data_IF_286721181439
#
_entry.id   IF_286721181439
#
_cell.length_a   1.000
_cell.length_b   1.000
_cell.length_c   1.000
_cell.angle_alpha   90.00
_cell.angle_beta   90.00
_cell.angle_gamma   90.00
#
_symmetry.space_group_name_H-M   'P 1'
#
loop_
_entity.id
_entity.type
_entity.pdbx_description
1 polymer ?
#
# COMPACT_ATOMS: atom_id res chain seq x y z
N UNK A 1 -2.51 20.57 3.91
CA UNK A 1 -3.32 19.47 3.33
C UNK A 1 -3.90 18.46 4.08
N UNK A 2 -3.17 17.37 4.81
CA UNK A 2 -3.35 16.36 5.79
C UNK A 2 -4.68 17.13 6.95
N UNK A 3 -4.15 18.36 7.59
CA UNK A 3 -5.35 18.78 8.75
C UNK A 3 -6.76 19.00 7.94
N UNK A 4 -6.82 20.00 7.00
CA UNK A 4 -8.02 19.93 6.50
C UNK A 4 -8.88 18.69 6.14
N UNK A 5 -8.21 17.69 5.62
CA UNK A 5 -8.62 16.42 5.51
C UNK A 5 -9.17 15.66 6.47
N UNK A 6 -8.59 16.13 7.58
CA UNK A 6 -8.67 15.41 8.93
C UNK A 6 -10.35 16.81 9.66
N UNK A 7 -10.34 17.19 9.41
CA UNK A 7 -11.14 18.27 9.66
C UNK A 7 -12.51 18.03 8.88
N UNK A 8 -12.34 18.10 7.85
CA UNK A 8 -13.63 17.56 6.86
C UNK A 8 -14.20 16.04 7.60
N UNK A 9 -13.69 14.92 7.79
CA UNK A 9 -13.30 13.64 8.17
C UNK A 9 -14.01 13.82 9.64
N UNK A 10 -13.80 14.76 10.38
CA UNK A 10 -14.73 14.95 11.77
C UNK A 10 -15.75 15.08 11.68
N UNK A 11 -16.66 15.86 10.50
CA UNK A 11 -18.07 16.22 10.40
C UNK A 11 -19.10 14.88 10.13
N UNK A 12 -18.18 13.39 10.21
CA UNK A 12 -18.73 12.34 10.33
C UNK A 12 -18.92 11.62 11.50
N UNK A 13 -19.94 11.88 12.57
CA UNK A 13 -20.32 10.86 13.59
C UNK A 13 -19.96 9.83 13.94
N UNK A 14 -19.61 8.95 12.91
CA UNK A 14 -18.83 7.67 12.76
C UNK A 14 -17.73 7.61 12.74
N UNK A 15 -16.96 9.03 12.50
CA UNK A 15 -15.69 8.60 11.98
C UNK A 15 -14.31 9.24 14.14
N UNK A 16 -13.70 8.50 14.16
CA UNK A 16 -12.98 8.77 15.59
C UNK A 16 -11.58 8.87 15.11
N UNK A 17 -11.11 10.14 15.25
CA UNK A 17 -9.24 9.71 15.21
C UNK A 17 -8.51 9.59 16.20
N UNK A 18 -7.33 9.00 16.16
CA UNK A 18 -6.29 9.33 17.23
C UNK A 18 -4.59 9.84 16.11
N UNK A 19 -4.41 10.47 17.09
CA UNK A 19 -2.84 11.08 15.78
C UNK A 19 -1.84 10.79 16.75
N UNK A 20 -0.65 9.92 16.04
CA UNK A 20 0.25 8.78 16.72
C UNK A 20 0.98 8.32 15.53
N UNK A 21 2.15 7.86 16.40
CA UNK A 21 2.95 7.28 15.58
C UNK A 21 3.05 5.84 15.47
N UNK A 22 2.52 5.10 14.15
CA UNK A 22 2.61 3.70 13.86
C UNK A 22 3.63 2.74 14.93
N UNK A 23 4.97 3.26 14.86
CA UNK A 23 5.87 3.23 15.68
C UNK A 23 5.74 2.90 16.73
N UNK A 24 4.65 3.03 17.60
CA UNK A 24 4.27 3.84 19.42
C UNK A 24 3.58 2.40 19.00
N UNK A 25 4.17 1.19 19.53
CA UNK A 25 3.21 0.27 20.15
C UNK A 25 1.95 0.08 20.40
N UNK A 26 2.46 0.48 22.34
CA UNK A 26 1.92 0.95 23.14
C UNK A 26 0.80 2.02 22.35
N UNK A 27 0.25 3.11 21.52
CA UNK A 27 -0.25 3.84 21.42
C UNK A 27 -1.23 3.07 20.70
N UNK A 28 -0.78 2.28 19.45
CA UNK A 28 -1.68 1.71 18.64
C UNK A 28 -2.16 0.67 18.76
N UNK A 29 -1.45 -0.26 20.41
CA UNK A 29 -2.51 -1.52 20.81
C UNK A 29 -3.70 -0.98 21.67
N UNK A 30 -3.85 0.06 22.41
CA UNK A 30 -4.63 0.89 23.45
C UNK A 30 -5.53 1.34 22.16
N UNK A 31 -5.14 1.81 21.15
CA UNK A 31 -6.20 1.92 19.94
C UNK A 31 -7.07 0.99 19.53
N UNK A 32 -6.50 -0.37 18.87
CA UNK A 32 -6.94 -1.20 18.53
C UNK A 32 -7.68 -1.83 19.68
N UNK A 33 -7.10 -2.16 20.88
CA UNK A 33 -8.06 -2.74 21.62
C UNK A 33 -9.64 -2.32 22.22
N UNK A 34 -9.16 -0.66 22.28
CA UNK A 34 -10.69 0.24 22.44
C UNK A 34 -11.51 0.19 21.38
N UNK A 35 -10.87 0.19 20.24
CA UNK A 35 -12.04 0.41 19.20
C UNK A 35 -12.35 -1.21 18.35
N UNK A 36 -11.88 -2.19 18.82
CA UNK A 36 -12.02 -3.72 18.45
C UNK A 36 -12.38 -3.81 16.78
N UNK A 37 -11.20 -3.53 16.02
CA UNK A 37 -11.64 -3.74 14.84
C UNK A 37 -11.80 -4.88 14.17
N UNK A 38 -12.94 -4.90 13.00
CA UNK A 38 -13.23 -6.32 12.27
C UNK A 38 -12.83 -6.24 11.03
N UNK A 39 -12.16 -5.05 10.27
CA UNK A 39 -10.76 -4.90 9.69
C UNK A 39 -10.20 -3.90 9.58
N UNK A 40 -8.75 -3.74 8.91
CA UNK A 40 -7.98 -2.98 9.61
C UNK A 40 -7.35 -2.69 7.62
N UNK A 41 -7.20 -1.58 7.29
CA UNK A 41 -6.55 -0.93 5.51
C UNK A 41 -5.68 -0.13 6.41
N UNK A 42 -4.15 -0.81 6.33
CA UNK A 42 -3.09 -0.03 6.34
C UNK A 42 -2.24 0.68 5.42
N UNK A 43 -2.68 1.66 4.65
CA UNK A 43 -1.92 3.03 4.14
C UNK A 43 -0.97 3.44 4.42
N UNK A 44 -0.56 3.61 5.68
CA UNK A 44 0.43 4.44 6.40
C UNK A 44 1.53 3.94 5.81
N UNK A 45 2.43 4.98 5.67
CA UNK A 45 4.05 4.78 4.77
C UNK A 45 4.68 5.81 5.14
N UNK A 46 6.53 6.05 5.69
CA UNK A 46 7.14 6.36 4.63
C UNK A 46 7.25 6.57 3.18
N UNK A 47 6.12 6.98 2.40
CA UNK A 47 6.11 6.75 1.14
C UNK A 47 7.16 7.97 0.29
N UNK A 48 7.91 7.38 -0.62
CA UNK A 48 8.68 7.98 -1.00
C UNK A 48 10.51 7.28 -1.92
N UNK A 49 10.63 7.18 -2.84
CA UNK A 49 11.83 6.27 -3.44
C UNK A 49 12.63 7.49 -3.22
N UNK A 50 12.91 8.48 -3.30
CA UNK A 50 14.54 9.64 -3.20
C UNK A 50 14.71 9.58 -1.56
N UNK A 51 13.46 9.91 -0.61
CA UNK A 51 13.68 9.82 0.44
C UNK A 51 14.37 8.62 1.21
N UNK A 52 14.24 7.53 0.67
CA UNK A 52 14.46 6.25 1.06
C UNK A 52 16.10 6.29 0.85
N UNK A 53 16.09 6.92 -0.33
CA UNK A 53 17.79 6.89 -0.81
C UNK A 53 18.60 7.83 0.73
N UNK A 54 18.03 8.82 1.07
CA UNK A 54 18.63 9.72 2.00
C UNK A 54 17.80 9.57 3.32
N UNK A 55 17.25 9.15 4.02
CA UNK A 55 16.65 8.34 5.10
C UNK A 55 16.48 7.33 5.42
N UNK A 56 17.47 5.84 4.67
CA UNK A 56 16.56 4.52 5.09
C UNK A 56 16.27 3.90 6.23
N UNK A 57 16.76 4.74 7.58
CA UNK A 57 16.05 4.02 9.28
C UNK A 57 14.81 5.02 9.61
N UNK A 58 14.31 5.77 8.66
CA UNK A 58 13.25 6.23 8.95
C UNK A 58 12.22 5.36 7.56
N UNK A 59 12.78 4.97 6.64
CA UNK A 59 11.81 3.96 5.79
C UNK A 59 11.59 2.92 6.02
N UNK A 60 12.76 2.41 6.75
CA UNK A 60 12.56 0.81 7.71
C UNK A 60 11.52 1.53 8.88
N UNK A 61 11.26 2.29 9.82
CA UNK A 61 10.73 2.31 11.05
C UNK A 61 9.58 2.12 10.71
N UNK A 62 8.95 3.49 9.45
CA UNK A 62 7.88 3.83 9.32
C UNK A 62 7.01 2.60 8.42
N UNK A 63 8.15 1.91 7.58
CA UNK A 63 7.74 0.91 6.67
C UNK A 63 7.06 -0.59 7.14
N UNK A 64 8.22 -0.93 8.44
CA UNK A 64 8.58 -2.58 8.60
C UNK A 64 7.82 -2.30 10.07
N UNK A 65 8.65 -1.66 10.82
CA UNK A 65 7.91 -1.77 12.27
C UNK A 65 6.69 -1.10 12.33
N UNK A 66 6.48 -0.24 12.16
CA UNK A 66 5.17 0.17 11.88
C UNK A 66 4.03 -1.08 11.19
N UNK A 67 4.65 -1.70 10.46
CA UNK A 67 3.46 -2.76 9.59
C UNK A 67 3.47 -4.20 10.59
N UNK A 68 4.36 -4.24 11.58
CA UNK A 68 4.30 -4.91 12.31
C UNK A 68 3.48 -5.26 13.46
N UNK A 69 3.77 -3.51 13.82
CA UNK A 69 2.86 -3.13 14.89
C UNK A 69 1.26 -3.43 14.64
N UNK A 70 0.81 -2.97 13.35
CA UNK A 70 -0.49 -3.29 12.83
C UNK A 70 -0.68 -4.69 12.65
N UNK A 71 0.35 -5.80 12.29
CA UNK A 71 -0.15 -7.14 11.94
C UNK A 71 -0.37 -8.38 13.73
N UNK A 72 0.73 -7.58 14.50
CA UNK A 72 0.62 -8.28 15.54
C UNK A 72 -1.09 -8.07 16.40
N UNK A 73 -1.56 -6.84 16.63
CA UNK A 73 -3.29 -6.76 17.04
C UNK A 73 -4.06 -6.88 15.94
N UNK A 74 -3.59 -7.33 15.01
CA UNK A 74 -4.68 -7.78 14.32
C UNK A 74 -4.70 -9.27 14.42
N UNK A 75 -3.54 -10.01 14.56
CA UNK A 75 -3.52 -11.26 15.40
C UNK A 75 -4.13 -11.44 16.49
N UNK A 76 -3.79 -10.80 17.57
CA UNK A 76 -4.37 -10.75 18.57
C UNK A 76 -5.77 -10.08 18.89
N UNK A 77 -6.59 -9.76 18.31
CA UNK A 77 -7.90 -9.54 17.84
C UNK A 77 -8.73 -10.43 16.94
N UNK A 78 -7.76 -11.25 16.48
CA UNK A 78 -8.68 -12.24 15.70
C UNK A 78 -9.48 -11.48 14.65
N UNK A 79 -8.71 -10.15 13.87
CA UNK A 79 -9.25 -9.18 12.56
C UNK A 79 -9.79 -10.01 11.52
N UNK A 80 -11.02 -10.11 10.98
CA UNK A 80 -12.03 -10.54 10.19
C UNK A 80 -10.91 -10.29 8.73
N UNK A 81 -9.65 -9.17 8.49
CA UNK A 81 -9.42 -8.70 7.12
C UNK A 81 -8.68 -8.11 7.33
N UNK A 82 -7.12 -8.35 8.03
CA UNK A 82 -5.75 -7.19 7.15
C UNK A 82 -5.87 -6.81 5.72
N UNK A 83 -5.91 -5.86 5.12
CA UNK A 83 -5.21 -4.94 4.18
C UNK A 83 -4.40 -4.35 4.28
N UNK A 84 -3.41 -4.40 3.58
CA UNK A 84 -2.07 -3.83 3.53
C UNK A 84 -1.31 -3.48 2.24
N UNK A 85 -1.37 -2.12 2.42
CA UNK A 85 -0.99 -1.45 1.28
C UNK A 85 0.55 -1.61 0.77
N UNK A 86 1.24 -2.64 0.02
CA UNK A 86 2.25 -2.29 -0.82
C UNK A 86 2.09 -1.55 -2.42
N UNK A 87 3.29 -1.47 -3.15
CA UNK A 87 3.73 -0.58 -4.24
C UNK A 87 3.87 -1.82 -5.49
N UNK A 88 3.48 -0.90 -6.16
CA UNK A 88 4.71 -1.35 -7.88
C UNK A 88 5.86 -1.39 -7.92
N UNK A 89 6.55 -0.49 -7.28
CA UNK A 89 8.08 -0.64 -7.34
C UNK A 89 8.69 -1.84 -6.22
N UNK A 90 8.00 -2.67 -5.64
CA UNK A 90 8.50 -4.06 -5.22
C UNK A 90 8.86 -4.98 -6.88
N UNK A 91 8.49 -4.62 -8.14
CA UNK A 91 8.40 -5.44 -9.38
C UNK A 91 9.91 -5.15 -9.66
N UNK A 92 10.61 -3.70 -9.34
CA UNK A 92 12.19 -3.69 -9.19
C UNK A 92 12.60 -3.53 -10.53
N UNK A 93 13.50 -4.52 -10.82
CA UNK A 93 14.34 -5.28 -12.33
C UNK A 93 13.15 -5.65 -12.98
N UNK A 94 12.07 -6.09 -12.84
CA UNK A 94 11.48 -6.93 -13.86
C UNK A 94 11.44 -6.00 -15.25
N UNK A 95 10.93 -6.56 -16.40
CA UNK A 95 11.29 -5.53 -17.68
C UNK A 95 10.01 -5.66 -18.89
N UNK A 96 8.98 -6.62 -18.60
CA UNK A 96 8.07 -7.15 -19.20
C UNK A 96 6.70 -6.49 -18.78
N UNK A 97 6.21 -6.04 -18.91
CA UNK A 97 4.94 -4.94 -19.15
C UNK A 97 3.59 -5.25 -19.54
N UNK A 98 2.02 -5.33 -18.96
CA UNK A 98 1.92 -5.02 -17.78
C UNK A 98 2.60 -6.13 -16.62
N UNK A 99 2.87 -5.44 -15.80
CA UNK A 99 2.88 -6.18 -14.46
C UNK A 99 2.14 -6.91 -13.84
N UNK A 100 2.00 -8.34 -13.57
CA UNK A 100 1.14 -9.52 -13.06
C UNK A 100 1.82 -9.81 -11.45
N UNK A 101 0.68 -9.91 -11.01
CA UNK A 101 0.61 -10.44 -9.44
C UNK A 101 1.26 -11.72 -9.32
N UNK A 102 1.66 -12.62 -10.92
CA UNK A 102 2.36 -14.13 -10.47
C UNK A 102 4.14 -13.99 -10.13
N UNK A 103 4.13 -12.71 -11.43
CA UNK A 103 5.95 -12.69 -11.44
C UNK A 103 6.42 -12.68 -10.18
N UNK A 104 7.79 -13.10 -10.56
CA UNK A 104 8.50 -12.91 -9.25
C UNK A 104 8.75 -11.31 -9.40
N UNK A 105 8.88 -10.72 -7.84
CA UNK A 105 9.47 -9.56 -7.05
C UNK A 105 10.45 -9.55 -6.16
N UNK A 106 11.54 -10.25 -6.69
CA UNK A 106 12.80 -10.49 -5.77
C UNK A 106 13.74 -9.30 -5.91
N UNK A 107 13.96 -8.59 -7.03
CA UNK A 107 15.37 -7.88 -7.16
C UNK A 107 15.13 -6.49 -7.27
N UNK A 108 14.40 -5.87 -6.20
CA UNK A 108 14.06 -4.55 -5.66
C UNK A 108 15.19 -3.59 -6.37
N UNK A 109 15.01 -2.52 -6.22
CA UNK A 109 15.89 -1.04 -6.85
C UNK A 109 15.69 -0.17 -6.01
N UNK A 110 15.51 -0.02 -4.41
CA UNK A 110 15.28 1.12 -3.64
C UNK A 110 15.31 0.41 -2.58
N UNK A 111 15.34 1.28 -1.30
CA UNK A 111 14.87 0.42 0.12
C UNK A 111 13.76 0.81 0.41
N UNK A 112 12.57 1.61 -0.08
CA UNK A 112 11.26 1.92 -0.06
C UNK A 112 10.91 0.85 -0.67
N UNK A 113 10.85 -0.02 -2.03
CA UNK A 113 10.27 -1.07 -2.51
C UNK A 113 10.67 -2.12 -1.79
N UNK A 114 11.78 -2.80 -1.07
CA UNK A 114 12.40 -3.15 -0.10
C UNK A 114 11.37 -3.57 1.39
N UNK A 115 11.48 -2.10 1.44
CA UNK A 115 10.27 -2.57 2.54
C UNK A 115 9.20 -2.93 2.23
N UNK A 116 8.48 -2.43 1.68
CA UNK A 116 7.38 -2.70 0.70
C UNK A 116 7.39 -4.07 0.73
N UNK A 117 8.41 -4.89 -0.11
CA UNK A 117 8.28 -6.69 -0.09
C UNK A 117 8.41 -6.99 1.14
N UNK A 118 9.19 -6.90 1.85
CA UNK A 118 9.41 -7.25 3.15
C UNK A 118 8.22 -6.94 4.18
N UNK A 119 7.25 -6.22 3.69
CA UNK A 119 5.69 -6.41 4.01
C UNK A 119 5.29 -7.50 3.94
N UNK A 120 5.18 -7.73 2.07
CA UNK A 120 4.53 -9.02 1.85
C UNK A 120 4.91 -10.28 2.18
N UNK A 121 6.04 -10.25 2.38
CA UNK A 121 6.74 -11.53 3.01
C UNK A 121 6.05 -11.70 4.80
N UNK A 122 6.27 -10.88 5.37
CA UNK A 122 5.47 -10.95 6.66
C UNK A 122 4.24 -11.30 6.91
N UNK A 123 3.46 -10.25 5.69
CA UNK A 123 2.02 -10.73 5.78
C UNK A 123 1.85 -11.84 5.50
N UNK A 124 2.51 -12.83 4.34
CA UNK A 124 1.88 -14.49 4.17
C UNK A 124 2.56 -15.24 5.11
N UNK A 125 3.65 -14.71 6.10
CA UNK A 125 3.79 -15.44 7.20
C UNK A 125 2.86 -15.89 8.08
N UNK A 126 2.21 -14.66 8.46
CA UNK A 126 1.28 -14.35 9.46
C UNK A 126 0.17 -14.94 8.85
N UNK A 127 -0.01 -15.19 8.00
CA UNK A 127 -1.70 -15.44 7.29
C UNK A 127 -1.41 -17.32 7.08
N UNK A 128 -0.27 -17.95 6.79
CA UNK A 128 0.43 -18.90 7.03
C UNK A 128 0.18 -19.63 8.23
N UNK A 129 1.19 -18.85 9.23
CA UNK A 129 1.42 -19.43 10.35
C UNK A 129 -0.46 -19.23 11.65
N UNK A 130 -1.12 -18.29 11.59
CA UNK A 130 -1.88 -17.58 12.25
C UNK A 130 -3.54 -17.79 12.08
N UNK A 131 -3.58 -18.40 10.27
CA UNK A 131 -4.52 -18.07 9.48
C UNK A 131 -5.33 -16.65 9.05
N UNK A 132 -4.50 -15.82 9.59
CA UNK A 132 -4.77 -14.49 9.07
C UNK A 132 -5.80 -14.22 7.85
N UNK A 133 -6.39 -13.98 7.32
CA UNK A 133 -6.91 -13.85 5.87
C UNK A 133 -6.26 -12.28 5.79
N UNK A 134 -5.40 -12.36 4.65
CA UNK A 134 -4.29 -10.72 4.29
C UNK A 134 -4.07 -10.97 2.94
N UNK A 135 -4.68 -9.56 2.48
CA UNK A 135 -4.64 -9.02 1.24
C UNK A 135 -3.46 -8.01 1.34
N UNK A 136 -2.67 -7.89 0.26
CA UNK A 136 -1.50 -7.00 -0.08
C UNK A 136 -2.11 -6.46 -1.35
N UNK A 137 -2.57 -5.03 -1.02
CA UNK A 137 -2.36 -4.29 -2.65
C UNK A 137 -1.33 -3.28 -3.11
N UNK A 138 -0.30 -3.63 -4.44
CA UNK A 138 0.47 -3.09 -4.89
C UNK A 138 -0.52 -2.03 -5.83
N UNK A 139 -0.30 -0.77 -5.21
CA UNK A 139 -0.08 0.56 -5.92
C UNK A 139 0.54 0.99 -7.24
N UNK A 140 -0.23 1.91 -7.80
CA UNK A 140 1.03 2.18 -9.20
C UNK A 140 1.06 3.60 -8.83
N UNK A 141 0.63 4.69 -9.96
CA UNK A 141 1.09 6.59 -10.09
C UNK A 141 -0.86 6.53 -9.24
N UNK A 142 -0.85 6.75 -8.54
CA UNK A 142 -2.38 7.46 -7.42
C UNK A 142 -2.50 8.52 -7.75
N UNK A 143 -3.42 9.70 -8.93
CA UNK A 143 -3.62 10.61 -9.14
C UNK A 143 -5.10 11.14 -8.91
N UNK A 144 -5.51 12.08 -8.39
CA UNK A 144 -6.92 12.86 -7.91
C UNK A 144 -7.06 14.13 -7.28
N UNK A 145 -7.74 14.36 -6.71
CA UNK A 145 -8.46 15.38 -5.28
C UNK A 145 -7.52 15.23 -4.58
N UNK A 146 -7.01 15.99 -3.68
CA UNK A 146 -6.31 15.92 -2.66
C UNK A 146 -4.94 15.33 -2.85
N UNK A 147 -4.51 15.32 -3.84
CA UNK A 147 -3.34 14.65 -3.92
C UNK A 147 -2.10 15.11 -3.78
N UNK A 148 -0.89 14.04 -3.56
CA UNK A 148 0.25 14.46 -2.89
C UNK A 148 1.05 15.56 -3.75
N UNK A 149 1.76 16.75 -3.31
CA UNK A 149 2.22 17.84 -3.67
C UNK A 149 3.53 17.66 -4.50
N UNK A 150 4.26 16.45 -3.86
CA UNK A 150 5.34 16.03 -4.36
C UNK A 150 5.50 15.35 -5.40
N UNK A 151 3.94 14.60 -5.55
CA UNK A 151 4.23 14.06 -7.26
C UNK A 151 4.58 14.91 -8.52
N UNK A 152 5.24 14.21 -9.48
CA UNK A 152 5.43 14.94 -10.46
C UNK A 152 4.19 15.22 -11.53
N UNK A 153 2.74 14.99 -11.11
CA UNK A 153 2.11 15.65 -11.89
C UNK A 153 1.66 16.75 -11.25
N UNK A 154 1.48 16.80 -9.98
CA UNK A 154 1.21 18.19 -8.98
C UNK A 154 2.38 19.06 -9.08
N UNK A 155 3.72 18.70 -9.30
CA UNK A 155 4.48 19.55 -9.51
C UNK A 155 4.93 20.08 -11.14
N UNK A 156 4.14 19.35 -12.02
CA UNK A 156 3.94 19.77 -13.15
C UNK A 156 3.16 21.00 -13.70
N UNK A 157 2.13 20.72 -12.85
CA UNK A 157 0.87 21.85 -13.16
C UNK A 157 1.14 22.64 -12.95
N UNK A 158 1.73 22.85 -10.98
CA UNK A 158 1.80 23.88 -10.74
C UNK A 158 2.86 25.17 -11.22
N UNK A 159 3.99 24.00 -11.38
CA UNK A 159 5.02 25.18 -12.71
C UNK A 159 4.43 25.74 -13.17
N UNK A 160 3.59 24.63 -14.70
CA UNK A 160 2.91 25.29 -15.74
C UNK A 160 2.28 26.43 -15.51
N UNK A 161 1.38 26.64 -14.32
CA UNK A 161 0.01 27.49 -13.95
C UNK A 161 1.15 28.65 -13.62
N UNK A 162 2.54 28.77 -13.06
CA UNK A 162 3.57 30.09 -12.32
C UNK A 162 4.62 30.33 -13.56
N UNK A 163 4.34 29.38 -14.87
CA UNK A 163 5.35 29.76 -15.84
C UNK A 163 6.54 29.44 -15.45
N UNK A 164 6.40 28.83 -14.78
CA UNK A 164 8.21 28.08 -14.24
C UNK A 164 8.46 26.57 -15.15
N UNK A 165 9.98 26.54 -15.43
CA UNK A 165 10.39 25.31 -15.88
C UNK A 165 9.67 23.98 -15.55
N UNK A 166 9.76 23.19 -16.04
CA UNK A 166 9.62 21.75 -15.25
C UNK A 166 11.15 20.43 -15.72
N UNK A 167 11.38 19.59 -14.67
CA UNK A 167 12.43 18.99 -15.01
C UNK A 167 12.07 17.77 -15.97
N UNK A 168 12.01 17.21 -16.74
CA UNK A 168 12.31 16.23 -17.25
C UNK A 168 13.21 15.18 -17.24
N UNK A 169 12.87 13.81 -16.33
CA UNK A 169 14.35 13.00 -16.10
C UNK A 169 14.17 11.67 -17.44
N UNK A 170 15.40 11.44 -17.85
CA UNK A 170 15.57 10.38 -18.53
C UNK A 170 14.74 10.98 -20.10
N UNK A 171 14.99 12.37 -20.24
CA UNK A 171 14.65 12.65 -21.98
C UNK A 171 12.93 12.17 -22.09
N UNK A 172 12.07 12.31 -20.86
CA UNK A 172 10.45 11.58 -20.88
C UNK A 172 10.67 10.77 -21.38
N UNK A 173 11.38 9.61 -21.58
CA UNK A 173 11.62 8.16 -21.95
C UNK A 173 11.12 7.05 -20.65
N UNK A 174 9.65 7.80 -20.00
CA UNK A 174 9.42 6.46 -18.72
C UNK A 174 7.81 6.28 -19.22
N UNK A 175 7.40 5.47 -18.52
CA UNK A 175 6.38 4.85 -18.58
C UNK A 175 5.50 4.73 -17.18
N UNK A 176 4.36 5.22 -16.86
CA UNK A 176 3.53 5.20 -15.26
C UNK A 176 2.43 4.70 -16.10
N UNK A 177 1.87 4.00 -15.27
CA UNK A 177 0.25 3.45 -14.95
C UNK A 177 -0.15 4.39 -13.94
N UNK A 178 -1.15 5.24 -14.58
CA UNK A 178 -2.13 6.49 -13.79
C UNK A 178 -3.14 5.82 -13.21
N UNK A 179 -3.52 5.79 -11.89
CA UNK A 179 -4.73 5.38 -10.94
C UNK A 179 -5.24 6.30 -10.87
N UNK A 180 -6.79 6.75 -11.00
CA UNK A 180 -7.51 8.06 -10.39
C UNK A 180 -7.90 7.42 -9.15
N UNK A 181 -8.01 8.45 -8.05
CA UNK A 181 -7.96 8.39 -6.89
C UNK A 181 -9.68 7.39 -6.41
N UNK A 182 -10.29 8.07 -6.66
CA UNK A 182 -11.68 6.98 -6.73
C UNK A 182 -12.23 5.66 -7.09
N UNK A 183 -11.32 5.25 -8.15
CA UNK A 183 -11.25 3.87 -8.64
C UNK A 183 -10.29 2.71 -7.86
N UNK A 184 -9.40 3.97 -7.24
CA UNK A 184 -8.34 2.85 -6.19
C UNK A 184 -9.29 2.51 -4.63
N UNK A 185 -10.00 3.75 -4.08
CA UNK A 185 -10.74 3.58 -3.24
C UNK A 185 -11.99 2.72 -3.43
N UNK A 186 -12.27 2.39 -4.73
CA UNK A 186 -13.26 1.59 -4.87
C UNK A 186 -13.46 0.04 -4.60
N UNK A 187 -11.68 -0.34 -5.30
CA UNK A 187 -11.16 -1.62 -5.42
C UNK A 187 -10.81 -1.56 -3.92
N UNK A 188 -10.03 -1.04 -3.08
CA UNK A 188 -10.07 -1.43 -1.84
C UNK A 188 -11.25 -1.62 -0.81
N UNK A 189 -12.71 -0.61 -1.14
CA UNK A 189 -13.76 -1.17 -0.68
C UNK A 189 -14.51 -2.92 -1.05
N UNK A 190 -14.20 -2.63 -2.51
CA UNK A 190 -14.63 -4.19 -2.95
C UNK A 190 -13.78 -5.03 -2.27
N UNK A 191 -12.17 -5.11 -2.29
CA UNK A 191 -11.19 -6.18 -1.37
C UNK A 191 -11.81 -6.00 0.24
N UNK A 192 -12.49 -5.10 0.86
CA UNK A 192 -12.71 -5.41 2.66
C UNK A 192 -13.46 -6.53 2.39
N UNK A 193 -14.33 -6.83 1.56
CA UNK A 193 -15.57 -7.58 1.75
C UNK A 193 -15.18 -8.87 0.66
N UNK A 194 -13.58 -9.28 0.12
CA UNK A 194 -12.92 -9.91 -0.33
C UNK A 194 -12.27 -10.94 0.05
N UNK A 195 -11.90 -11.06 1.41
CA UNK A 195 -11.36 -11.51 2.71
C UNK A 195 -10.54 -12.75 1.98
N UNK A 196 -9.24 -13.43 1.08
CA UNK A 196 -8.34 -14.51 0.91
C UNK A 196 -8.75 -15.84 2.27
N UNK A 197 -8.99 -17.01 1.24
CA UNK A 197 -9.67 -18.30 2.05
C UNK A 197 -8.67 -18.74 1.60
N UNK A 198 -8.22 -20.26 2.99
CA UNK A 198 -7.02 -20.62 2.76
C UNK A 198 -7.61 -21.77 1.61
N UNK A 199 -7.05 -22.47 0.85
CA UNK A 199 -7.16 -23.40 -0.65
C UNK A 199 -7.26 -24.57 0.41
N UNK A 200 -8.78 -25.15 -0.12
CA UNK A 200 -8.04 -27.07 0.48
C UNK A 200 -7.36 -27.70 -0.61
N UNK A 201 -6.60 -28.87 0.34
CA UNK A 201 -5.78 -29.57 -0.63
C UNK A 201 -4.83 -28.49 -1.23
N UNK A 202 -4.59 -27.49 -1.12
CA UNK A 202 -3.45 -26.37 -1.89
C UNK A 202 -3.90 -26.28 -3.11
N UNK A 203 -4.91 -26.62 -3.79
CA UNK A 203 -5.50 -26.20 -4.66
C UNK A 203 -6.06 -25.07 -5.34
N UNK A 204 -5.37 -24.29 -6.23
CA UNK A 204 -5.41 -22.57 -6.68
C UNK A 204 -6.04 -23.03 -7.69
N UNK A 205 -7.61 -22.29 -7.89
CA UNK A 205 -7.99 -21.93 -9.79
C UNK A 205 -6.83 -21.42 -10.04
N UNK A 206 -6.80 -21.54 -11.76
CA UNK A 206 -6.66 -21.04 -12.99
C UNK A 206 -6.73 -19.82 -12.98
N UNK A 207 -5.53 -18.99 -13.25
CA UNK A 207 -5.41 -17.38 -12.73
C UNK A 207 -5.64 -16.76 -12.00
N UNK A 208 -5.59 -18.02 -10.96
CA UNK A 208 -5.56 -16.92 -9.14
C UNK A 208 -4.39 -16.89 -8.36
N UNK A 209 -4.34 -16.16 -7.88
CA UNK A 209 -3.04 -15.49 -7.45
C UNK A 209 -3.09 -15.59 -5.58
N UNK A 210 -4.03 -16.61 -5.48
CA UNK A 210 -4.14 -16.48 -3.76
C UNK A 210 -2.92 -17.76 -3.57
N UNK A 211 -2.74 -17.73 -2.27
CA UNK A 211 -1.39 -18.48 -1.85
C UNK A 211 -1.69 -20.11 -1.26
N UNK A 212 -1.07 -21.05 -2.39
CA UNK A 212 -1.95 -22.38 -1.88
C UNK A 212 -1.54 -22.56 -0.75
N UNK A 213 -0.62 -22.22 0.64
CA UNK A 213 -0.77 -22.52 1.40
C UNK A 213 -1.37 -21.33 2.94
N UNK A 214 -1.81 -20.45 2.31
CA UNK A 214 -1.96 -19.59 3.21
C UNK A 214 -3.52 -18.90 2.76
N UNK A 215 -4.04 -18.02 3.77
CA UNK A 215 -5.57 -17.41 3.06
C UNK A 215 -4.79 -15.91 2.87
N UNK A 216 -3.82 -15.68 1.64
CA UNK A 216 -2.85 -14.91 1.59
C UNK A 216 -3.38 -14.56 -0.30
N UNK A 217 -3.04 -13.40 -0.50
CA UNK A 217 -3.24 -12.73 -1.91
C UNK A 217 -2.59 -11.25 -1.74
N UNK A 218 -2.16 -11.13 -3.03
CA UNK A 218 -1.61 -10.28 -3.73
C UNK A 218 -2.33 -9.48 -4.76
N UNK A 219 -2.73 -8.19 -5.24
CA UNK A 219 -3.68 -7.72 -5.89
C UNK A 219 -3.24 -6.56 -6.42
N UNK A 220 -2.72 -6.41 -7.92
CA UNK A 220 -2.65 -4.69 -8.64
C UNK A 220 -3.74 -4.04 -8.32
N UNK A 221 -3.78 -2.94 -8.15
CA UNK A 221 -4.48 -2.02 -8.18
C UNK A 221 -4.37 -0.96 -9.02
N UNK A 222 -3.88 -0.29 -10.25
CA UNK A 222 -3.82 -0.03 -11.49
C UNK A 222 -4.76 0.07 -12.73
N UNK A 223 -4.47 1.01 -13.53
CA UNK A 223 -5.47 1.21 -14.88
C UNK A 223 -5.38 0.18 -15.85
N UNK A 224 -4.00 -0.24 -15.98
CA UNK A 224 -3.44 -1.48 -17.22
C UNK A 224 -2.93 -0.48 -18.26
N UNK A 225 -3.01 0.40 -18.20
CA UNK A 225 -2.60 0.86 -19.37
C UNK A 225 -1.28 2.22 -18.97
N UNK A 226 -0.16 1.88 -19.52
CA UNK A 226 0.76 2.84 -19.57
C UNK A 226 0.94 4.10 -20.45
N UNK A 227 1.08 5.16 -19.85
CA UNK A 227 1.36 6.04 -20.41
C UNK A 227 3.14 6.93 -20.19
N UNK A 228 3.17 7.27 -21.48
CA UNK A 228 4.78 7.87 -21.82
C UNK A 228 4.36 9.08 -21.17
N UNK A 229 5.35 9.52 -20.44
CA UNK A 229 5.29 10.55 -20.21
C UNK A 229 6.02 11.79 -20.93
#
# INVERSE_FOLDING_TARGET
>A
LKQRRHAMLLQNPNFAATEGMLEDQDLFDRVADDFAPDVIVHLAAQAGVRYSLENPRASLASNVIAALNVTEPSRSLIVQHPLMASTSSVYGANTEMPFIETEKADTQLTIYAATKKANESMGHAYAHLYDLPTTMFRFFTVYGPWGRPDLALYKFVDAILDGRPIDIYNNGVMYRDFTYVDDLVHAIRLLIDAAPVRPKDGVVPEGDNLSPVAPYRVVNIGNSDKVRL
#
